data_IF_996451118452
#
_entry.id   IF_996451118452
#
_cell.length_a   1.000
_cell.length_b   1.000
_cell.length_c   1.000
_cell.angle_alpha   90.00
_cell.angle_beta   90.00
_cell.angle_gamma   90.00
#
_symmetry.space_group_name_H-M   'P 1'
#
loop_
_entity.id
_entity.type
_entity.pdbx_description
1 polymer ?
#
# COMPACT_ATOMS: atom_id res chain seq x y z
N UNK A 1 -24.61 5.80 -39.90
CA UNK A 1 -23.69 5.27 -38.95
C UNK A 1 -23.01 6.70 -38.19
N UNK A 2 -22.80 6.40 -36.89
CA UNK A 2 -22.59 7.51 -35.98
C UNK A 2 -21.30 7.10 -36.25
N UNK A 3 -20.01 8.35 -36.03
CA UNK A 3 -18.21 8.03 -36.03
C UNK A 3 -18.45 7.66 -34.41
N UNK A 4 -17.40 6.58 -34.10
CA UNK A 4 -16.92 6.27 -32.44
C UNK A 4 -16.36 7.66 -31.57
N UNK A 5 -17.26 7.64 -30.54
CA UNK A 5 -16.51 8.44 -29.39
C UNK A 5 -16.04 7.80 -28.61
N UNK A 6 -14.70 8.38 -28.37
CA UNK A 6 -13.95 8.32 -26.97
C UNK A 6 -14.49 8.39 -25.80
N UNK A 7 -14.15 7.99 -24.93
CA UNK A 7 -15.05 8.88 -23.27
C UNK A 7 -13.94 8.13 -22.46
N UNK A 8 -13.52 9.18 -22.08
CA UNK A 8 -12.64 9.28 -20.58
C UNK A 8 -12.92 8.60 -19.57
N UNK A 9 -12.85 8.18 -18.75
CA UNK A 9 -13.17 8.01 -17.45
C UNK A 9 -12.70 8.78 -16.64
N UNK A 10 -11.60 9.15 -16.13
CA UNK A 10 -11.21 10.14 -14.97
C UNK A 10 -11.78 11.70 -15.42
N UNK A 11 -12.10 11.58 -16.84
CA UNK A 11 -12.80 13.47 -17.27
C UNK A 11 -14.17 13.10 -17.27
N UNK A 12 -15.09 12.14 -17.41
CA UNK A 12 -16.35 11.52 -17.97
C UNK A 12 -16.84 12.51 -19.29
N UNK A 13 -15.68 12.87 -19.79
CA UNK A 13 -16.12 13.53 -21.43
C UNK A 13 -15.81 12.54 -22.19
N UNK A 14 -16.89 12.82 -23.55
CA UNK A 14 -16.35 12.62 -24.63
C UNK A 14 -16.37 12.77 -25.75
N UNK A 15 -15.20 12.50 -26.74
CA UNK A 15 -14.58 13.07 -28.30
C UNK A 15 -14.62 12.31 -29.26
N UNK A 16 -14.38 13.17 -30.23
CA UNK A 16 -14.01 11.83 -31.43
C UNK A 16 -12.97 10.85 -31.34
N UNK A 17 -13.24 9.91 -31.26
CA UNK A 17 -12.03 8.59 -31.26
C UNK A 17 -11.30 8.56 -32.40
N UNK A 18 -10.19 9.85 -32.04
CA UNK A 18 -9.41 10.19 -33.15
C UNK A 18 -7.88 9.80 -32.17
N UNK A 19 -6.82 8.75 -32.51
CA UNK A 19 -5.67 8.86 -31.77
C UNK A 19 -5.19 10.20 -31.44
N UNK A 20 -4.96 11.41 -32.44
CA UNK A 20 -4.56 12.65 -31.80
C UNK A 20 -5.33 13.39 -30.86
N UNK A 21 -6.58 13.24 -31.04
CA UNK A 21 -7.70 13.81 -29.89
C UNK A 21 -7.35 12.97 -28.60
N UNK A 22 -6.94 11.55 -28.79
CA UNK A 22 -6.71 11.13 -27.09
C UNK A 22 -5.47 11.27 -26.76
N UNK A 23 -4.37 11.03 -27.45
CA UNK A 23 -2.77 11.69 -26.71
C UNK A 23 -3.30 12.85 -26.52
N UNK A 24 -3.51 14.54 -27.32
CA UNK A 24 -3.72 15.33 -26.66
C UNK A 24 -4.84 15.77 -25.40
N UNK A 25 -5.69 14.69 -24.96
CA UNK A 25 -6.53 14.66 -24.07
C UNK A 25 -5.67 14.38 -22.75
N UNK A 26 -4.82 12.96 -23.03
CA UNK A 26 -4.70 12.22 -21.96
C UNK A 26 -3.36 13.32 -21.87
N UNK A 27 -2.35 13.80 -22.22
CA UNK A 27 -1.87 15.43 -21.74
C UNK A 27 -1.91 16.50 -21.50
N UNK A 28 -3.11 16.64 -21.48
CA UNK A 28 -3.80 17.66 -21.04
C UNK A 28 -3.62 17.96 -19.52
N UNK A 29 -3.28 19.01 -18.97
CA UNK A 29 -3.20 19.47 -17.30
C UNK A 29 -4.56 18.39 -16.57
N UNK A 30 -5.42 18.94 -17.12
CA UNK A 30 -7.04 18.51 -16.84
C UNK A 30 -7.04 16.85 -16.27
N UNK A 31 -6.72 16.30 -17.47
CA UNK A 31 -6.80 14.68 -17.10
C UNK A 31 -5.73 14.22 -16.15
N UNK A 32 -4.09 14.74 -16.38
CA UNK A 32 -3.75 14.43 -15.00
C UNK A 32 -3.61 14.83 -13.70
N UNK A 33 -4.42 16.25 -13.48
CA UNK A 33 -5.15 16.25 -12.35
C UNK A 33 -5.69 15.14 -12.06
N UNK A 34 -7.05 15.14 -12.76
CA UNK A 34 -8.00 14.14 -12.30
C UNK A 34 -7.53 12.57 -12.02
N UNK A 35 -7.15 12.37 -13.16
CA UNK A 35 -5.76 11.16 -12.70
C UNK A 35 -5.58 11.07 -11.17
N UNK A 36 -4.54 12.05 -10.91
CA UNK A 36 -4.11 12.24 -9.62
C UNK A 36 -4.67 11.88 -8.46
N UNK A 37 -6.28 13.14 -8.80
CA UNK A 37 -7.18 13.16 -7.72
C UNK A 37 -7.88 11.98 -7.42
N UNK A 38 -7.96 10.86 -8.46
CA UNK A 38 -8.72 9.22 -8.43
C UNK A 38 -7.59 8.58 -7.98
N UNK A 39 -6.29 8.47 -7.80
CA UNK A 39 -4.98 7.45 -7.11
C UNK A 39 -5.49 8.28 -5.72
N UNK A 40 -5.28 9.36 -5.00
CA UNK A 40 -5.21 9.87 -3.71
C UNK A 40 -6.50 9.57 -3.40
N UNK A 41 -7.38 9.19 -4.14
CA UNK A 41 -8.55 9.07 -2.99
C UNK A 41 -8.55 7.22 -2.54
N UNK A 42 -8.15 6.86 -2.95
CA UNK A 42 -7.42 5.12 -2.35
C UNK A 42 -6.35 5.61 -1.42
N UNK A 43 -5.54 6.46 -1.38
CA UNK A 43 -4.66 6.46 -0.40
C UNK A 43 -5.88 7.27 0.99
N UNK A 44 -6.69 8.02 0.77
CA UNK A 44 -7.24 8.37 1.96
C UNK A 44 -8.16 7.15 2.21
N UNK A 45 -8.85 6.47 1.23
CA UNK A 45 -9.77 5.29 2.03
C UNK A 45 -8.74 4.55 2.72
N UNK A 46 -8.00 4.27 2.46
CA UNK A 46 -6.89 3.34 3.90
C UNK A 46 -6.83 4.13 4.73
N UNK A 47 -6.54 5.18 5.16
CA UNK A 47 -6.53 5.88 6.16
C UNK A 47 -7.82 6.02 6.92
N UNK A 48 -8.90 6.31 6.27
CA UNK A 48 -10.12 6.47 6.58
C UNK A 48 -10.61 5.05 7.32
N UNK A 49 -10.13 4.05 6.84
CA UNK A 49 -10.53 2.73 7.21
C UNK A 49 -9.94 2.59 8.64
N UNK A 50 -8.59 2.76 8.56
CA UNK A 50 -7.60 2.88 9.95
C UNK A 50 -8.61 3.72 11.16
N UNK A 51 -8.98 4.63 10.78
CA UNK A 51 -9.68 5.67 11.50
C UNK A 51 -10.84 5.45 12.27
N UNK A 52 -11.52 4.75 10.95
CA UNK A 52 -12.95 4.22 11.32
C UNK A 52 -12.84 2.89 12.40
N UNK A 53 -11.95 2.62 12.51
CA UNK A 53 -12.00 0.99 13.71
C UNK A 53 -11.44 1.41 15.03
N UNK A 54 -11.92 3.45 15.35
CA UNK A 54 -11.53 3.88 16.54
C UNK A 54 -12.76 4.45 17.23
N UNK A 55 -14.10 4.22 16.53
CA UNK A 55 -15.41 5.06 17.49
C UNK A 55 -15.90 3.73 17.85
N UNK A 56 -15.99 2.89 18.61
CA UNK A 56 -16.72 1.90 19.36
C UNK A 56 -15.92 2.42 20.83
N UNK A 57 -16.65 3.50 21.64
CA UNK A 57 -16.69 3.75 22.75
C UNK A 57 -17.04 2.76 23.64
N UNK A 58 -16.89 1.78 23.63
CA UNK A 58 -17.17 0.75 24.85
C UNK A 58 -16.24 -0.75 24.89
N UNK A 59 -15.05 -0.94 25.29
CA UNK A 59 -14.91 -2.59 26.02
C UNK A 59 -13.88 -3.24 24.89
N UNK A 60 -12.82 -3.53 25.25
CA UNK A 60 -11.94 -4.61 24.84
C UNK A 60 -10.14 -3.93 24.60
N UNK A 61 -9.47 -4.34 25.54
CA UNK A 61 -8.07 -4.32 25.67
C UNK A 61 -7.58 -4.68 24.49
N UNK A 62 -6.46 -4.00 23.81
CA UNK A 62 -5.77 -4.13 22.93
C UNK A 62 -4.59 -2.89 23.28
N UNK A 63 -3.99 -2.66 24.07
CA UNK A 63 -2.73 -2.56 24.97
C UNK A 63 -1.02 -2.71 24.44
N UNK A 64 -0.94 -1.72 22.84
CA UNK A 64 0.48 -1.56 22.54
C UNK A 64 1.24 -0.81 23.29
N UNK A 65 1.79 -1.06 24.64
CA UNK A 65 2.40 -0.17 25.22
C UNK A 65 4.03 -0.30 24.77
N UNK A 66 4.75 0.99 24.49
CA UNK A 66 6.05 0.73 23.60
C UNK A 66 7.07 0.46 25.42
N UNK A 67 7.53 -0.62 24.47
CA UNK A 67 8.64 -1.33 25.81
C UNK A 67 10.02 -0.18 25.56
N UNK A 68 9.81 0.38 26.83
CA UNK A 68 11.13 1.39 27.59
C UNK A 68 12.20 0.31 27.90
N UNK A 69 13.42 0.64 26.98
CA UNK A 69 14.30 -0.19 27.46
C UNK A 69 15.12 0.23 28.52
N UNK A 70 14.39 0.34 29.82
CA UNK A 70 15.25 0.45 31.28
C UNK A 70 16.06 -1.06 31.62
N UNK A 71 17.53 -0.93 31.35
CA UNK A 71 18.07 -2.01 31.86
C UNK A 71 17.96 -2.31 32.61
N UNK A 72 17.58 -3.48 33.15
CA UNK A 72 17.43 -4.46 34.71
C UNK A 72 17.67 -5.84 34.40
N UNK A 73 18.79 -5.96 34.64
CA UNK A 73 19.27 -7.46 34.95
C UNK A 73 18.34 -8.01 35.54
N UNK A 74 18.33 -9.53 34.97
CA UNK A 74 17.44 -11.07 35.02
C UNK A 74 16.12 -11.05 34.85
N UNK A 75 15.97 -11.60 33.88
CA UNK A 75 15.01 -12.25 32.69
C UNK A 75 15.21 -13.32 31.94
N UNK A 76 14.18 -14.22 32.03
CA UNK A 76 14.93 -15.85 31.53
C UNK A 76 15.59 -15.84 30.03
N UNK A 77 16.45 -16.78 29.87
CA UNK A 77 17.21 -16.91 28.57
C UNK A 77 16.24 -17.15 27.42
N UNK A 78 15.71 -16.69 26.45
CA UNK A 78 14.85 -17.27 25.36
C UNK A 78 15.50 -18.35 24.38
N UNK A 79 14.91 -19.51 25.18
CA UNK A 79 15.70 -21.14 25.01
C UNK A 79 14.74 -20.99 23.13
N UNK A 80 15.99 -20.85 21.88
CA UNK A 80 15.77 -21.10 20.85
C UNK A 80 14.26 -21.93 20.54
N UNK A 81 14.31 -23.10 20.98
CA UNK A 81 13.10 -24.07 20.95
C UNK A 81 12.11 -23.60 20.82
N UNK A 82 11.32 -22.20 21.77
CA UNK A 82 10.19 -22.23 21.97
C UNK A 82 9.64 -20.87 21.04
N UNK A 83 10.86 -19.87 20.09
CA UNK A 83 10.58 -18.97 19.34
C UNK A 83 9.09 -19.54 18.06
N UNK A 84 9.02 -18.80 17.64
CA UNK A 84 7.89 -19.18 15.81
C UNK A 84 9.15 -19.58 15.21
N UNK A 85 8.34 -20.26 13.95
CA UNK A 85 9.30 -20.36 12.77
C UNK A 85 9.98 -18.84 12.10
N UNK A 86 9.16 -18.01 12.02
CA UNK A 86 9.54 -16.94 11.59
C UNK A 86 10.71 -16.10 12.71
N UNK A 87 11.14 -16.03 13.24
CA UNK A 87 11.99 -15.82 14.66
C UNK A 87 13.40 -16.90 14.52
N UNK A 88 13.41 -17.76 13.88
CA UNK A 88 14.49 -18.51 13.71
C UNK A 88 15.63 -17.99 13.07
N UNK A 89 16.93 -17.51 13.21
CA UNK A 89 18.09 -16.99 12.30
C UNK A 89 18.23 -17.66 10.86
N UNK A 90 18.34 -17.12 10.31
CA UNK A 90 18.73 -18.06 8.64
C UNK A 90 19.49 -18.77 8.93
N UNK A 91 19.99 -20.22 8.65
CA UNK A 91 21.01 -21.46 8.58
C UNK A 91 22.34 -20.72 7.77
N UNK A 92 23.28 -20.50 8.36
CA UNK A 92 24.41 -20.61 7.92
C UNK A 92 24.83 -21.59 6.42
N UNK A 93 24.48 -20.57 5.63
CA UNK A 93 24.43 -20.98 4.00
C UNK A 93 23.56 -20.50 3.28
N UNK A 94 22.45 -20.48 3.70
CA UNK A 94 21.16 -19.05 3.10
C UNK A 94 21.80 -18.22 2.26
N UNK A 95 22.34 -17.14 2.29
CA UNK A 95 22.86 -16.37 1.79
C UNK A 95 24.17 -16.29 1.07
N UNK A 96 24.46 -17.87 0.63
CA UNK A 96 25.66 -17.87 -0.68
C UNK A 96 24.80 -18.32 -1.59
N UNK A 97 23.60 -18.36 -1.50
CA UNK A 97 23.11 -18.15 -2.96
C UNK A 97 22.29 -17.05 -3.25
N UNK A 98 23.20 -16.17 -3.79
CA UNK A 98 22.40 -15.22 -4.65
C UNK A 98 22.00 -15.45 -6.01
N UNK A 99 20.45 -15.32 -6.02
CA UNK A 99 20.55 -15.53 -7.15
C UNK A 99 20.68 -14.32 -8.16
N UNK A 100 21.72 -14.45 -8.94
CA UNK A 100 21.67 -12.92 -9.83
C UNK A 100 21.55 -12.93 -11.11
N UNK A 101 19.90 -13.72 -11.49
CA UNK A 101 19.25 -13.90 -12.32
C UNK A 101 17.78 -13.17 -12.24
N UNK A 102 18.04 -11.69 -12.69
CA UNK A 102 16.51 -10.89 -13.26
C UNK A 102 16.99 -9.94 -14.42
N UNK A 103 17.64 -10.64 -15.39
CA UNK A 103 18.02 -9.55 -17.15
C UNK A 103 16.61 -8.97 -17.67
#
# INVERSE_FOLDING_TARGET
MGKPRFVCEYCNKAFEDSHEARQRHNRGRNHKANVKLWYDSFADQERRKATQRQDTPGQGNSAWTPVNPTVNDQGPVLELQNLPPSMHPAPPGSFYYCRSDWG
#
